data_IF_948380177880
#
_entry.id   IF_948380177880
#
_cell.length_a   1.000
_cell.length_b   1.000
_cell.length_c   1.000
_cell.angle_alpha   90.00
_cell.angle_beta   90.00
_cell.angle_gamma   90.00
#
_symmetry.space_group_name_H-M   'P 1'
#
loop_
_entity.id
_entity.type
_entity.pdbx_description
1 polymer ?
#
# COMPACT_ATOMS: atom_id res chain seq x y z
N UNK A 1 12.90 -1.26 5.92
CA UNK A 1 13.12 -2.98 5.93
C UNK A 1 12.03 -2.99 4.79
N UNK A 2 12.34 -3.71 3.94
CA UNK A 2 11.76 -4.26 2.73
C UNK A 2 10.89 -5.87 3.30
N UNK A 3 9.79 -5.44 3.67
CA UNK A 3 8.85 -6.29 4.20
C UNK A 3 7.92 -6.93 3.01
N UNK A 4 8.63 -7.15 1.90
CA UNK A 4 7.71 -7.98 0.94
C UNK A 4 7.97 -9.05 0.35
N UNK A 5 8.86 -10.03 1.04
CA UNK A 5 9.38 -11.13 0.84
C UNK A 5 8.65 -12.21 0.76
N UNK A 6 7.22 -12.31 1.35
CA UNK A 6 6.71 -13.64 1.38
C UNK A 6 4.94 -13.43 0.93
N UNK A 7 4.59 -12.72 0.26
CA UNK A 7 3.11 -12.96 -0.24
C UNK A 7 3.09 -13.47 -1.52
N UNK A 8 2.61 -14.46 -2.03
CA UNK A 8 2.55 -15.26 -3.21
C UNK A 8 1.40 -14.67 -4.21
N UNK A 9 2.05 -14.48 -4.74
CA UNK A 9 1.23 -13.81 -6.07
C UNK A 9 -0.27 -14.44 -6.16
N UNK A 10 -1.66 -13.97 -5.94
CA UNK A 10 -2.99 -14.29 -6.40
C UNK A 10 -3.11 -14.64 -8.29
N UNK A 11 -3.47 -15.44 -8.13
CA UNK A 11 -3.64 -16.09 -10.26
C UNK A 11 -5.28 -16.27 -9.79
N UNK A 12 -5.89 -15.97 -10.66
CA UNK A 12 -7.17 -16.37 -10.47
C UNK A 12 -7.75 -16.37 -12.11
N UNK A 13 -8.85 -16.63 -12.95
CA UNK A 13 -9.24 -16.96 -14.13
C UNK A 13 -10.73 -16.37 -14.39
N UNK A 14 -10.87 -14.94 -15.41
CA UNK A 14 -11.95 -14.31 -15.61
C UNK A 14 -12.91 -15.24 -16.39
N UNK A 15 -14.31 -15.11 -16.32
CA UNK A 15 -15.36 -15.41 -17.21
C UNK A 15 -15.22 -15.60 -18.54
N UNK A 16 -14.00 -15.01 -18.92
CA UNK A 16 -13.90 -14.72 -20.57
C UNK A 16 -12.35 -15.43 -20.76
N UNK A 17 -12.20 -16.43 -19.84
CA UNK A 17 -10.86 -17.16 -20.25
C UNK A 17 -9.74 -16.62 -20.01
N UNK A 18 -9.55 -15.28 -19.43
CA UNK A 18 -8.44 -14.77 -18.87
C UNK A 18 -7.60 -15.18 -17.66
N UNK A 19 -6.42 -15.60 -17.53
CA UNK A 19 -5.82 -16.01 -16.45
C UNK A 19 -5.05 -14.08 -16.03
N UNK A 20 -5.34 -14.18 -14.85
CA UNK A 20 -4.67 -12.86 -14.07
C UNK A 20 -3.89 -13.10 -13.26
N UNK A 21 -3.10 -12.28 -13.15
CA UNK A 21 -1.67 -12.77 -12.15
C UNK A 21 -1.60 -11.45 -11.17
N UNK A 22 -2.09 -11.04 -10.16
CA UNK A 22 -1.34 -10.31 -9.35
C UNK A 22 0.19 -10.40 -8.61
N UNK A 23 1.21 -9.75 -8.33
CA UNK A 23 2.15 -9.57 -7.63
C UNK A 23 2.37 -7.73 -6.82
N UNK A 24 2.46 -8.54 -5.68
CA UNK A 24 3.27 -7.27 -4.55
C UNK A 24 4.62 -6.90 -5.39
N UNK A 25 4.99 -5.77 -6.23
CA UNK A 25 6.12 -5.54 -6.00
C UNK A 25 6.76 -4.96 -5.01
N UNK A 26 6.20 -3.76 -4.07
CA UNK A 26 6.62 -3.42 -3.17
C UNK A 26 5.85 -3.11 -1.72
N UNK A 27 6.03 -3.24 -0.49
CA UNK A 27 4.98 -2.77 0.46
C UNK A 27 5.79 -1.47 1.61
N UNK A 28 5.59 -0.66 1.43
CA UNK A 28 6.23 0.56 2.10
C UNK A 28 5.74 1.40 3.07
N UNK A 29 5.80 0.87 4.28
CA UNK A 29 5.17 2.31 5.34
C UNK A 29 5.86 3.57 5.45
N UNK A 30 4.81 4.72 5.12
CA UNK A 30 5.07 5.95 4.97
C UNK A 30 5.83 6.43 6.56
N UNK A 31 6.42 7.61 6.64
CA UNK A 31 6.52 8.12 8.19
C UNK A 31 5.05 8.81 8.57
N UNK A 32 5.00 8.74 9.78
CA UNK A 32 3.49 9.15 10.26
C UNK A 32 3.62 10.69 9.57
N UNK A 33 2.45 11.31 9.63
CA UNK A 33 1.56 12.58 9.07
C UNK A 33 0.83 12.81 10.15
N UNK A 34 0.67 14.08 10.44
CA UNK A 34 -0.58 14.57 10.53
C UNK A 34 -2.11 14.73 9.72
N UNK A 35 -2.94 14.12 10.57
CA UNK A 35 -4.46 14.01 9.79
C UNK A 35 -4.51 15.38 9.43
N UNK A 36 -4.92 15.87 8.01
CA UNK A 36 -5.56 16.79 7.78
C UNK A 36 -7.21 17.41 7.98
N UNK A 37 -7.26 18.13 8.83
CA UNK A 37 -8.41 18.10 9.20
C UNK A 37 -9.28 19.22 8.14
N UNK A 38 -10.19 18.18 7.55
CA UNK A 38 -10.76 19.05 6.04
C UNK A 38 -11.51 20.20 7.26
N UNK A 39 -11.10 21.88 6.33
CA UNK A 39 -11.11 22.72 6.79
C UNK A 39 -10.29 23.34 7.47
N UNK A 40 -9.33 22.92 8.11
CA UNK A 40 -8.60 23.52 8.34
C UNK A 40 -7.31 23.26 7.73
N UNK A 41 -6.65 24.93 7.56
CA UNK A 41 -5.50 25.10 6.70
C UNK A 41 -4.22 24.72 7.33
N UNK A 42 -4.09 23.91 7.72
CA UNK A 42 -3.20 22.68 8.27
C UNK A 42 -2.35 21.68 7.33
N UNK A 43 -1.03 22.57 6.89
CA UNK A 43 -0.61 21.74 5.97
C UNK A 43 0.01 20.50 6.54
N UNK A 44 0.09 19.20 6.29
CA UNK A 44 0.37 18.23 6.74
C UNK A 44 1.89 17.89 7.06
N UNK A 45 2.31 17.94 7.87
CA UNK A 45 3.52 17.86 8.38
C UNK A 45 4.02 16.59 9.11
N UNK A 46 5.35 15.88 8.76
CA UNK A 46 5.92 14.55 10.27
C UNK A 46 5.20 14.79 11.53
N UNK A 47 4.73 13.78 12.13
CA UNK A 47 4.37 13.77 13.68
C UNK A 47 5.39 12.90 14.09
N UNK A 48 6.14 13.63 15.35
CA UNK A 48 6.81 13.28 16.35
C UNK A 48 5.98 12.50 17.05
N UNK A 49 6.69 11.13 17.84
CA UNK A 49 6.17 10.38 18.46
C UNK A 49 5.44 11.27 20.35
N UNK A 50 6.23 12.62 20.32
CA UNK A 50 6.01 12.89 21.73
C UNK A 50 4.19 13.46 21.48
N UNK A 51 4.17 14.38 20.41
CA UNK A 51 3.07 15.13 19.65
C UNK A 51 2.16 13.87 19.30
N UNK A 52 2.42 12.60 19.14
CA UNK A 52 1.00 11.60 19.05
C UNK A 52 0.39 11.74 20.59
N UNK A 53 1.62 11.50 21.63
CA UNK A 53 1.14 11.20 22.86
C UNK A 53 0.84 12.53 23.32
N UNK A 54 0.99 13.68 22.84
CA UNK A 54 0.46 14.99 23.61
C UNK A 54 -1.37 14.84 23.03
N UNK A 55 -1.43 14.82 22.00
CA UNK A 55 -2.63 14.55 21.29
C UNK A 55 -3.29 13.53 21.48
N UNK A 56 -3.12 12.23 22.16
CA UNK A 56 -3.89 11.09 22.53
C UNK A 56 -3.93 10.39 21.56
N UNK A 57 -3.32 10.23 20.23
CA UNK A 57 -3.39 9.68 18.77
C UNK A 57 -2.13 8.62 18.81
N UNK A 58 -2.40 7.55 18.13
CA UNK A 58 -1.75 6.61 17.92
C UNK A 58 -0.65 6.90 16.60
N UNK A 59 0.64 6.75 17.23
CA UNK A 59 1.61 7.10 16.32
C UNK A 59 1.51 6.54 14.40
N UNK A 60 1.35 6.52 13.95
CA UNK A 60 1.20 5.23 12.77
C UNK A 60 1.45 5.82 11.28
N UNK A 61 2.01 5.33 10.74
CA UNK A 61 2.47 5.53 9.22
C UNK A 61 1.08 4.84 8.56
N UNK A 62 1.17 4.95 6.85
CA UNK A 62 0.13 4.64 5.92
C UNK A 62 1.37 3.64 4.83
N UNK A 63 0.68 2.43 4.94
CA UNK A 63 0.87 1.65 4.10
C UNK A 63 0.67 1.86 2.55
N UNK A 64 1.82 1.86 1.75
CA UNK A 64 1.69 1.84 0.76
C UNK A 64 2.05 0.43 -0.24
N UNK A 65 1.25 0.10 -1.11
CA UNK A 65 1.69 -1.17 -1.38
C UNK A 65 1.98 -0.65 -3.42
N UNK A 66 2.64 -1.46 -3.91
CA UNK A 66 2.72 -1.69 -5.20
C UNK A 66 2.34 -2.90 -5.98
N UNK A 67 1.23 -2.99 -6.89
CA UNK A 67 0.79 -4.28 -7.23
C UNK A 67 0.85 -3.66 -8.93
N UNK A 68 1.43 -5.01 -9.34
CA UNK A 68 1.61 -5.68 -10.71
C UNK A 68 0.42 -6.80 -11.06
N UNK A 69 -0.24 -6.08 -11.88
CA UNK A 69 -1.52 -6.82 -12.24
C UNK A 69 -0.86 -7.48 -14.12
N UNK A 70 -0.75 -8.74 -14.15
CA UNK A 70 -0.36 -9.08 -15.93
C UNK A 70 -1.87 -10.19 -16.32
N UNK A 71 -1.69 -9.83 -17.39
CA UNK A 71 -3.11 -10.62 -17.92
C UNK A 71 -2.47 -11.61 -19.24
N UNK A 72 -2.81 -12.44 -19.28
CA UNK A 72 -2.67 -13.41 -19.92
C UNK A 72 -3.48 -14.68 -21.03
N UNK A 73 -3.45 -14.47 -21.98
CA UNK A 73 -5.00 -15.21 -22.73
C UNK A 73 -4.66 -16.79 -22.18
N UNK A 74 -5.27 -17.40 -23.30
CA UNK A 74 -5.51 -19.13 -23.12
C UNK A 74 -4.20 -20.42 -23.33
N UNK A 75 -3.50 -19.17 -24.43
CA UNK A 75 -1.91 -19.76 -24.92
C UNK A 75 -1.06 -19.73 -23.63
N UNK A 76 -1.32 -18.93 -22.67
CA UNK A 76 -0.40 -18.72 -21.62
C UNK A 76 0.25 -17.30 -22.18
N UNK A 77 0.10 -16.54 -23.32
CA UNK A 77 1.01 -15.47 -23.55
C UNK A 77 0.64 -14.00 -22.87
N UNK A 78 1.28 -13.12 -22.32
CA UNK A 78 1.05 -11.91 -21.78
C UNK A 78 0.28 -10.76 -22.81
N UNK A 79 -0.66 -10.65 -22.37
CA UNK A 79 -1.60 -9.59 -23.53
C UNK A 79 -1.63 -8.13 -22.83
N UNK A 80 -1.52 -8.05 -21.30
CA UNK A 80 -1.77 -6.73 -20.94
C UNK A 80 -0.83 -7.15 -19.34
N UNK A 81 -0.11 -5.87 -18.93
CA UNK A 81 0.42 -5.50 -17.88
C UNK A 81 0.13 -3.92 -17.29
N UNK A 82 -0.55 -3.60 -16.27
CA UNK A 82 -0.58 -2.57 -15.58
C UNK A 82 -0.42 -2.87 -13.85
N UNK A 83 0.04 -1.47 -13.55
CA UNK A 83 0.73 -1.06 -12.20
C UNK A 83 0.10 -0.15 -11.61
N UNK A 84 -0.04 -0.66 -10.34
CA UNK A 84 -1.28 -0.19 -9.58
C UNK A 84 -0.10 0.60 -7.96
N UNK A 85 -0.59 1.85 -7.69
CA UNK A 85 -0.08 2.31 -6.43
C UNK A 85 -1.16 2.47 -6.00
N UNK A 86 -1.60 1.86 -4.25
CA UNK A 86 -2.43 1.67 -3.62
C UNK A 86 -1.64 2.16 -2.31
N UNK A 87 -3.19 2.58 -1.74
CA UNK A 87 -3.10 3.23 0.06
C UNK A 87 -4.06 1.81 0.61
N UNK A 88 -2.96 0.69 1.61
CA UNK A 88 -3.57 0.09 1.61
C UNK A 88 -3.95 -0.13 3.58
N UNK A 89 -3.78 1.60 3.87
CA UNK A 89 -4.51 1.73 5.72
C UNK A 89 -2.93 2.33 6.34
N UNK A 90 -3.61 2.27 7.64
CA UNK A 90 -2.42 2.81 8.24
C UNK A 90 -1.91 1.95 9.75
N UNK A 91 -0.98 1.63 9.75
CA UNK A 91 -0.13 0.88 10.68
C UNK A 91 0.25 1.48 11.40
N UNK A 92 0.49 1.27 13.19
CA UNK A 92 1.05 1.48 14.27
C UNK A 92 2.65 1.29 14.24
N UNK A 93 3.27 2.16 14.21
CA UNK A 93 4.78 1.83 14.31
C UNK A 93 5.36 2.36 15.30
N UNK A 94 6.35 1.14 15.71
CA UNK A 94 7.45 1.22 16.97
C UNK A 94 8.26 2.34 17.09
N UNK A 95 8.11 2.76 18.36
CA UNK A 95 9.10 4.39 18.77
C UNK A 95 10.44 3.26 19.20
N UNK A 96 11.61 3.54 18.58
CA UNK A 96 12.91 3.77 19.48
C UNK A 96 13.29 4.80 20.17
#
# INVERSE_FOLDING_TARGET
MKAAGAILPLEFETNTKLRVKLKFISLEIARPKAKVIAGANRHSHYVYPAEARMGKSTYSGTLHARINAEVFDQNAKLIGRESYDRNLGSIPVMVR
#
